data_IF_045690465548
#
_entry.id   IF_045690465548
#
_cell.length_a   1.000
_cell.length_b   1.000
_cell.length_c   1.000
_cell.angle_alpha   90.00
_cell.angle_beta   90.00
_cell.angle_gamma   90.00
#
_symmetry.space_group_name_H-M   'P 1'
#
loop_
_entity.id
_entity.type
_entity.pdbx_description
1 polymer ?
#
# COMPACT_ATOMS: atom_id res chain seq x y z
N UNK A 1 -18.34 -46.26 -0.59
CA UNK A 1 -17.66 -44.98 0.57
C UNK A 1 -18.41 -43.98 0.58
N UNK A 2 -18.46 -43.74 1.46
CA UNK A 2 -19.64 -42.26 2.37
C UNK A 2 -18.79 -40.80 2.17
N UNK A 3 -19.40 -39.88 1.93
CA UNK A 3 -18.64 -38.13 1.48
C UNK A 3 -18.21 -37.87 2.43
N UNK A 4 -17.68 -38.11 3.94
CA UNK A 4 -16.76 -37.93 4.84
C UNK A 4 -15.60 -38.73 4.65
N UNK A 5 -15.26 -40.08 3.97
CA UNK A 5 -14.06 -40.78 3.73
C UNK A 5 -13.68 -39.70 2.86
N UNK A 6 -14.41 -39.15 1.25
CA UNK A 6 -13.70 -38.41 -0.10
C UNK A 6 -13.22 -37.07 0.61
N UNK A 7 -13.96 -36.47 1.62
CA UNK A 7 -13.31 -35.39 2.00
C UNK A 7 -12.12 -35.24 3.45
N UNK A 8 -11.86 -36.11 3.83
CA UNK A 8 -10.58 -36.60 4.37
C UNK A 8 -9.64 -37.15 3.51
N UNK A 9 -9.87 -37.68 2.97
CA UNK A 9 -9.06 -37.90 1.95
C UNK A 9 -8.59 -36.76 1.30
N UNK A 10 -9.15 -36.16 0.66
CA UNK A 10 -8.66 -34.57 0.00
C UNK A 10 -8.38 -33.50 0.88
N UNK A 11 -8.48 -33.96 1.85
CA UNK A 11 -7.97 -32.74 3.38
C UNK A 11 -6.62 -33.09 3.85
N UNK A 12 -5.68 -34.44 3.46
CA UNK A 12 -4.69 -35.15 3.22
C UNK A 12 -3.79 -35.00 2.49
N UNK A 13 -4.25 -34.95 1.32
CA UNK A 13 -3.53 -34.57 0.06
C UNK A 13 -3.37 -33.19 -0.05
N UNK A 14 -4.47 -32.71 0.64
CA UNK A 14 -4.11 -30.91 0.84
C UNK A 14 -2.99 -30.73 1.71
N UNK A 15 -3.07 -30.95 2.94
CA UNK A 15 -1.89 -30.81 3.83
C UNK A 15 -0.66 -31.31 2.98
N UNK A 16 -0.02 -32.05 2.38
CA UNK A 16 0.89 -32.62 1.80
C UNK A 16 1.06 -31.83 0.92
N UNK A 17 0.54 -31.46 0.03
CA UNK A 17 0.63 -30.37 -0.95
C UNK A 17 1.72 -29.12 -0.72
N UNK A 18 0.33 -28.91 0.77
CA UNK A 18 0.74 -27.02 0.88
C UNK A 18 1.94 -27.43 1.23
N UNK A 19 2.49 -28.15 2.14
CA UNK A 19 4.14 -28.24 2.69
C UNK A 19 4.66 -27.99 1.43
N UNK A 20 4.89 -28.71 0.19
CA UNK A 20 5.45 -28.92 -0.95
C UNK A 20 5.73 -26.82 -1.48
N UNK A 21 4.54 -26.63 -1.61
CA UNK A 21 4.42 -24.97 -2.36
C UNK A 21 5.30 -24.45 -1.72
N UNK A 22 4.85 -24.50 0.27
CA UNK A 22 5.54 -23.54 0.82
C UNK A 22 6.88 -23.46 0.54
N UNK A 23 7.62 -24.65 0.87
CA UNK A 23 9.21 -24.43 0.93
C UNK A 23 9.65 -24.48 -0.51
N UNK A 24 8.80 -24.59 -1.82
CA UNK A 24 9.82 -24.59 -2.66
C UNK A 24 10.20 -23.23 -3.48
N UNK A 25 11.40 -23.45 -4.24
CA UNK A 25 12.23 -22.25 -4.49
C UNK A 25 11.51 -20.88 -5.54
N UNK A 26 10.91 -22.16 -6.27
CA UNK A 26 10.18 -21.38 -7.87
C UNK A 26 8.96 -20.61 -6.98
N UNK A 27 7.93 -20.82 -5.76
CA UNK A 27 7.16 -19.66 -5.40
C UNK A 27 8.12 -18.51 -4.58
N UNK A 28 8.76 -18.06 -4.38
CA UNK A 28 9.32 -17.39 -4.27
C UNK A 28 9.29 -15.70 -4.16
N UNK A 29 8.93 -15.48 -5.35
CA UNK A 29 8.32 -13.91 -5.85
C UNK A 29 6.51 -13.85 -5.40
N UNK A 30 6.03 -14.89 -4.83
CA UNK A 30 4.78 -14.66 -4.57
C UNK A 30 4.33 -14.05 -3.18
N UNK A 31 5.98 -14.54 -2.40
CA UNK A 31 5.76 -13.89 -1.17
C UNK A 31 6.27 -12.33 -1.05
N UNK A 32 6.79 -11.83 -2.32
CA UNK A 32 7.79 -10.76 -2.57
C UNK A 32 6.56 -9.94 -2.92
N UNK A 33 5.32 -10.43 -3.93
CA UNK A 33 4.15 -9.55 -4.30
C UNK A 33 3.40 -9.46 -3.27
N UNK A 34 3.16 -10.21 -2.25
CA UNK A 34 2.37 -10.28 -0.72
C UNK A 34 2.51 -9.50 -0.02
N UNK A 35 4.08 -9.15 0.38
CA UNK A 35 4.92 -8.37 1.30
C UNK A 35 5.50 -6.95 0.65
N UNK A 36 5.48 -7.04 -0.58
CA UNK A 36 5.70 -5.75 -1.01
C UNK A 36 5.07 -4.00 -0.36
N UNK A 37 3.72 -4.28 -0.35
CA UNK A 37 3.21 -3.44 0.42
C UNK A 37 3.47 -3.41 1.91
N UNK A 38 3.71 -3.95 2.59
CA UNK A 38 3.98 -3.39 3.59
C UNK A 38 5.85 -3.44 3.64
N UNK A 39 6.24 -3.74 2.78
CA UNK A 39 7.77 -3.40 2.64
C UNK A 39 7.69 -1.66 2.63
N UNK A 40 6.67 -1.79 1.73
CA UNK A 40 6.40 -0.16 1.30
C UNK A 40 6.21 0.95 2.69
N UNK A 41 5.11 0.40 3.52
CA UNK A 41 4.70 0.78 4.61
C UNK A 41 5.93 1.43 5.68
N UNK A 42 6.83 0.00 5.72
CA UNK A 42 7.77 0.21 6.43
C UNK A 42 9.05 0.91 6.40
N UNK A 43 9.24 0.99 4.70
CA UNK A 43 10.21 2.30 4.36
C UNK A 43 9.66 3.77 4.90
N UNK A 44 8.39 3.77 4.42
CA UNK A 44 7.50 5.05 4.37
C UNK A 44 7.50 5.35 6.06
N UNK A 45 7.21 4.54 6.84
CA UNK A 45 7.10 4.50 8.47
C UNK A 45 8.27 5.15 9.51
N UNK A 46 9.79 4.82 8.51
CA UNK A 46 10.99 5.00 8.89
C UNK A 46 11.54 6.34 8.56
N UNK A 47 10.96 6.55 7.08
CA UNK A 47 11.56 8.14 6.68
C UNK A 47 10.48 9.09 7.47
N UNK A 48 9.45 8.47 7.44
CA UNK A 48 8.56 9.72 8.45
C UNK A 48 9.73 9.75 10.07
N UNK A 49 9.72 8.45 10.53
CA UNK A 49 10.38 8.84 11.57
C UNK A 49 11.73 9.28 11.50
N UNK A 50 12.78 9.65 10.21
CA UNK A 50 13.98 10.22 10.06
C UNK A 50 13.33 11.31 9.89
N UNK A 51 12.57 12.46 9.19
CA UNK A 51 12.11 13.28 8.96
C UNK A 51 11.85 13.78 10.66
N UNK A 52 10.63 13.42 11.25
CA UNK A 52 10.59 13.77 12.25
C UNK A 52 11.53 14.20 13.68
N UNK A 53 12.46 13.26 13.20
CA UNK A 53 13.28 13.26 14.88
C UNK A 53 14.61 14.58 13.98
N UNK A 54 14.63 14.81 12.34
CA UNK A 54 15.09 16.07 11.94
C UNK A 54 14.43 17.40 12.49
N UNK A 55 13.01 17.49 12.16
CA UNK A 55 12.36 18.53 12.51
C UNK A 55 12.81 18.56 14.33
N UNK A 56 12.40 17.65 14.70
CA UNK A 56 12.33 18.06 16.28
C UNK A 56 13.80 18.23 17.03
N UNK A 57 14.98 17.90 16.36
CA UNK A 57 16.20 18.89 16.13
C UNK A 57 16.28 20.30 15.74
N UNK A 58 15.97 20.13 14.92
CA UNK A 58 15.39 21.81 14.73
C UNK A 58 14.79 22.64 15.51
N UNK A 59 14.55 22.15 15.88
CA UNK A 59 13.46 23.00 17.07
C UNK A 59 12.21 23.20 17.16
N UNK A 60 10.93 23.06 18.15
CA UNK A 60 10.02 22.88 17.88
C UNK A 60 8.94 24.50 18.49
N UNK A 61 8.46 25.04 17.58
CA UNK A 61 8.14 26.09 17.76
C UNK A 61 6.74 25.84 18.67
N UNK A 62 5.82 26.93 19.78
CA UNK A 62 4.80 26.43 20.12
C UNK A 62 3.42 26.53 19.13
N UNK A 63 2.59 25.61 19.28
CA UNK A 63 1.63 25.36 18.54
C UNK A 63 0.33 26.80 18.04
N UNK A 64 0.39 27.24 19.63
CA UNK A 64 -0.58 28.69 19.49
C UNK A 64 -0.07 29.58 19.04
N UNK A 65 1.78 30.03 18.75
CA UNK A 65 2.55 30.74 18.41
C UNK A 65 2.18 30.60 16.84
N UNK A 66 2.28 29.54 15.84
CA UNK A 66 2.07 29.45 15.21
C UNK A 66 0.12 29.58 14.24
N UNK A 67 -0.52 29.33 15.46
CA UNK A 67 -2.00 29.44 15.12
C UNK A 67 -2.23 31.17 14.74
N UNK A 68 -1.69 31.81 15.60
CA UNK A 68 -1.78 33.35 15.52
C UNK A 68 -1.21 33.86 14.65
N UNK A 69 -0.24 33.30 13.52
CA UNK A 69 0.00 33.54 11.89
C UNK A 69 -0.95 33.39 11.18
N UNK A 70 -1.17 34.44 10.77
CA UNK A 70 -2.34 34.66 9.02
C UNK A 70 -1.69 35.62 8.34
N UNK A 71 -2.28 35.07 6.88
CA UNK A 71 -2.06 36.24 5.63
C UNK A 71 -1.65 37.49 6.11
N UNK A 72 -1.14 37.87 5.33
CA UNK A 72 -0.69 39.60 5.52
C UNK A 72 -0.42 40.05 6.59
N UNK A 73 0.52 39.54 6.66
CA UNK A 73 1.00 39.90 8.64
C UNK A 73 2.70 39.83 7.82
N UNK A 74 3.65 41.12 8.41
CA UNK A 74 4.79 40.91 7.94
C UNK A 74 6.17 40.37 8.64
N UNK A 75 6.80 40.04 8.03
CA UNK A 75 8.04 38.99 8.45
C UNK A 75 8.41 39.52 9.65
N UNK A 76 8.55 40.44 9.87
CA UNK A 76 9.08 40.70 11.55
C UNK A 76 8.32 40.62 12.32
N UNK A 77 6.81 40.52 12.09
CA UNK A 77 5.84 40.44 13.18
C UNK A 77 5.32 38.87 13.58
N UNK A 78 5.66 37.78 12.11
CA UNK A 78 6.02 36.14 12.33
C UNK A 78 7.18 36.05 13.05
N UNK A 79 8.76 36.80 12.68
CA UNK A 79 9.57 36.52 13.68
C UNK A 79 9.05 36.67 15.04
N UNK A 80 8.60 37.78 15.74
CA UNK A 80 8.24 38.42 16.99
C UNK A 80 7.73 37.29 17.62
N UNK A 81 6.52 36.86 16.41
CA UNK A 81 5.49 35.61 17.05
C UNK A 81 5.80 34.18 17.25
N UNK A 82 6.58 33.76 15.95
CA UNK A 82 6.96 32.23 16.16
C UNK A 82 8.28 32.06 16.05
N UNK A 83 9.06 33.21 16.29
CA UNK A 83 10.50 33.34 16.54
C UNK A 83 11.42 32.83 15.21
N UNK A 84 12.36 32.78 15.77
CA UNK A 84 13.06 32.60 14.22
C UNK A 84 13.21 31.16 13.61
N UNK A 85 12.59 31.00 12.37
CA UNK A 85 12.46 29.83 12.01
C UNK A 85 13.79 28.73 11.57
N UNK A 86 13.84 27.77 11.99
CA UNK A 86 14.69 26.96 11.82
C UNK A 86 15.53 26.27 9.99
N UNK A 87 14.36 26.53 9.39
CA UNK A 87 14.86 26.36 8.16
C UNK A 87 14.15 27.88 7.15
N UNK A 88 15.11 28.78 6.67
CA UNK A 88 15.02 30.23 5.80
C UNK A 88 15.64 30.13 4.58
N UNK A 89 15.00 30.27 3.86
CA UNK A 89 15.39 30.77 2.70
C UNK A 89 14.96 31.75 2.02
N UNK A 90 15.80 32.32 1.27
CA UNK A 90 15.40 33.52 0.70
C UNK A 90 15.94 33.64 -0.85
N UNK A 91 15.23 33.54 -1.67
CA UNK A 91 15.52 33.65 -3.55
C UNK A 91 14.86 35.19 -4.19
N UNK A 92 15.41 35.68 -5.12
CA UNK A 92 14.70 36.50 -5.72
C UNK A 92 14.52 36.15 -7.16
N UNK A 93 12.57 36.27 -7.44
CA UNK A 93 12.01 35.98 -8.60
C UNK A 93 11.71 36.98 -9.29
N UNK A 94 11.98 36.87 -10.58
CA UNK A 94 10.88 37.59 -11.70
C UNK A 94 9.48 37.07 -12.16
N UNK A 95 8.79 37.93 -11.48
CA UNK A 95 7.38 37.97 -11.57
C UNK A 95 6.86 38.78 -12.84
N UNK A 96 6.24 38.09 -14.47
CA UNK A 96 5.43 38.50 -15.30
C UNK A 96 3.78 39.07 -14.56
N UNK A 97 3.52 39.95 -14.75
CA UNK A 97 1.98 40.64 -14.39
C UNK A 97 1.43 41.02 -15.95
N UNK A 98 0.50 40.80 -16.44
CA UNK A 98 -0.01 41.23 -17.31
C UNK A 98 -1.66 42.15 -16.75
N UNK A 99 -1.72 43.38 -17.36
CA UNK A 99 -2.53 44.25 -16.91
C UNK A 99 -2.76 44.91 -17.92
N UNK A 100 -4.18 45.04 -18.35
CA UNK A 100 -4.68 45.39 -19.45
C UNK A 100 -5.53 46.98 -18.89
N UNK A 101 -4.42 48.32 -19.51
CA UNK A 101 -5.35 49.32 -19.09
C UNK A 101 -4.85 50.55 -20.48
N UNK A 102 -6.51 51.06 -20.61
CA UNK A 102 -6.54 51.69 -21.89
C UNK A 102 -6.74 50.86 -23.33
N UNK A 103 -7.32 49.52 -23.37
CA UNK A 103 -7.11 48.19 -24.14
C UNK A 103 -5.75 47.96 -24.46
N UNK A 104 -5.09 48.59 -24.05
CA UNK A 104 -3.42 47.61 -24.55
C UNK A 104 -2.90 46.80 -23.44
N UNK A 105 -2.64 45.73 -23.97
CA UNK A 105 -1.75 44.43 -22.79
C UNK A 105 -0.82 45.08 -22.47
N UNK A 106 -0.20 45.08 -21.00
CA UNK A 106 0.85 45.71 -20.54
C UNK A 106 1.54 44.96 -20.05
N UNK A 107 2.76 44.36 -20.11
CA UNK A 107 3.38 42.78 -19.63
C UNK A 107 4.40 44.06 -18.63
N UNK A 108 4.27 43.75 -17.58
CA UNK A 108 5.15 44.22 -16.24
C UNK A 108 6.31 43.36 -15.96
N UNK A 109 7.26 43.49 -15.72
CA UNK A 109 8.19 42.66 -15.30
C UNK A 109 8.57 43.29 -13.65
N UNK A 110 7.99 42.14 -12.65
CA UNK A 110 8.49 43.14 -11.40
C UNK A 110 9.87 41.71 -10.64
N UNK A 111 10.65 42.33 -10.54
CA UNK A 111 11.31 41.70 -9.30
C UNK A 111 10.81 41.76 -7.64
N UNK A 112 10.59 40.29 -7.52
CA UNK A 112 9.49 40.20 -6.31
C UNK A 112 11.05 39.27 -5.47
N UNK A 113 10.83 40.01 -4.24
CA UNK A 113 11.54 39.32 -2.74
C UNK A 113 10.78 37.96 -2.58
N UNK A 114 11.08 36.49 -2.89
CA UNK A 114 10.46 35.57 -2.25
C UNK A 114 11.70 34.86 -1.01
N UNK A 115 10.90 34.77 -0.07
CA UNK A 115 11.22 33.87 1.36
C UNK A 115 10.00 32.83 1.78
N UNK A 116 11.09 31.72 2.35
CA UNK A 116 9.96 30.57 2.62
C UNK A 116 11.19 30.49 4.03
N UNK A 117 9.66 30.46 4.87
CA UNK A 117 10.22 30.40 6.24
C UNK A 117 9.42 28.72 6.78
N UNK A 118 9.93 27.95 7.27
CA UNK A 118 9.49 26.78 7.45
C UNK A 118 9.81 26.10 9.38
N UNK A 119 8.49 26.02 9.83
CA UNK A 119 7.91 25.95 11.11
C UNK A 119 7.99 24.21 11.94
N UNK A 120 7.74 24.31 12.93
CA UNK A 120 7.52 22.72 13.50
C UNK A 120 7.07 22.68 14.70
N UNK A 121 5.57 22.12 15.05
CA UNK A 121 4.71 22.57 16.31
C UNK A 121 4.66 20.89 16.56
N UNK A 122 5.94 20.11 16.24
CA UNK A 122 5.47 19.08 16.76
C UNK A 122 4.91 17.62 16.42
N UNK A 123 4.04 18.05 15.17
CA UNK A 123 3.28 16.98 14.82
C UNK A 123 3.22 17.83 13.04
N UNK A 124 2.85 19.27 12.92
CA UNK A 124 2.69 19.91 11.99
C UNK A 124 3.59 20.58 11.31
N UNK A 125 3.92 20.34 10.33
CA UNK A 125 4.54 21.15 9.14
C UNK A 125 4.51 22.78 8.88
N UNK A 126 4.73 23.93 9.23
CA UNK A 126 4.27 25.14 8.63
C UNK A 126 5.44 25.92 7.59
N UNK A 127 4.93 26.04 6.58
CA UNK A 127 5.24 26.46 5.06
C UNK A 127 4.94 27.91 4.92
N UNK A 128 5.83 29.00 5.11
CA UNK A 128 5.27 30.17 5.20
C UNK A 128 5.99 30.60 3.80
N UNK A 129 5.09 31.58 2.76
CA UNK A 129 5.67 32.14 1.78
C UNK A 129 5.10 33.27 1.86
N UNK A 130 6.55 34.47 1.92
CA UNK A 130 6.69 35.52 1.60
C UNK A 130 7.22 36.06 0.18
N UNK A 131 6.09 36.92 -0.11
CA UNK A 131 6.34 38.29 -0.96
C UNK A 131 6.85 39.36 -0.79
N UNK A 132 7.76 40.12 -1.41
CA UNK A 132 7.93 41.58 -0.94
C UNK A 132 7.78 41.89 0.73
N UNK A 133 8.16 40.59 1.82
CA UNK A 133 8.12 41.25 3.13
C UNK A 133 7.09 40.94 4.37
N UNK A 134 5.74 40.09 2.79
CA UNK A 134 4.52 40.28 2.98
C UNK A 134 3.96 38.44 3.14
N UNK A 135 3.09 38.15 4.14
CA UNK A 135 2.99 36.45 4.05
C UNK A 135 1.94 36.22 3.37
N UNK A 136 2.24 35.93 2.20
CA UNK A 136 1.34 35.63 1.09
C UNK A 136 0.56 34.67 0.64
N UNK A 137 1.41 33.36 1.47
CA UNK A 137 1.14 32.24 1.30
C UNK A 137 1.31 31.49 2.71
N UNK A 138 0.43 30.58 3.13
CA UNK A 138 0.74 29.65 4.19
C UNK A 138 -0.24 28.13 3.82
N UNK A 139 0.96 27.36 4.24
CA UNK A 139 0.67 25.93 3.91
C UNK A 139 0.77 25.19 5.32
N UNK A 140 -0.03 24.38 5.44
CA UNK A 140 0.02 23.05 6.98
C UNK A 140 0.19 22.12 6.07
N UNK A 141 0.81 21.27 6.38
CA UNK A 141 1.58 20.01 6.20
C UNK A 141 1.94 18.72 7.50
N UNK A 142 0.71 18.38 7.71
CA UNK A 142 0.42 17.08 8.80
C UNK A 142 1.81 16.12 8.54
N UNK A 143 2.73 16.07 9.22
CA UNK A 143 3.45 15.30 9.05
C UNK A 143 3.08 13.35 9.11
N UNK A 144 2.08 13.26 10.10
CA UNK A 144 1.57 11.99 10.40
C UNK A 144 0.07 12.22 10.30
N UNK A 145 -0.30 11.89 8.75
CA UNK A 145 -1.90 11.84 8.98
C UNK A 145 -1.97 10.37 8.70
N UNK A 146 -2.98 10.36 9.64
CA UNK A 146 -3.54 8.92 10.22
C UNK A 146 -4.35 8.45 8.65
N UNK A 147 -5.46 9.48 8.36
CA UNK A 147 -6.56 9.83 7.53
C UNK A 147 -5.90 8.91 6.31
N UNK A 148 -4.99 10.39 5.47
CA UNK A 148 -4.61 10.39 4.00
C UNK A 148 -3.87 8.35 4.33
N UNK A 149 -2.82 8.17 5.52
CA UNK A 149 -2.55 7.01 5.17
C UNK A 149 -3.63 5.84 5.01
N UNK A 150 -4.56 5.90 5.90
CA UNK A 150 -6.12 5.04 5.08
C UNK A 150 -6.14 4.93 4.16
N UNK A 151 -6.05 5.82 3.18
CA UNK A 151 -6.88 6.37 1.69
C UNK A 151 -5.48 5.45 0.85
N UNK A 152 -4.71 5.91 1.72
CA UNK A 152 -3.53 5.57 0.51
C UNK A 152 -3.32 3.40 0.50
N UNK A 153 -3.94 3.41 1.76
CA UNK A 153 -3.31 1.62 2.05
C UNK A 153 -4.89 1.20 1.02
N UNK A 154 -6.50 1.73 1.54
CA UNK A 154 -7.09 1.39 0.67
C UNK A 154 -6.99 1.46 -0.53
N UNK A 155 -6.42 2.40 -1.18
CA UNK A 155 -6.25 3.01 -2.66
C UNK A 155 -5.13 1.19 -3.24
N UNK A 156 -3.87 1.17 -2.53
CA UNK A 156 -3.38 -0.03 -2.62
C UNK A 156 -3.74 -1.17 -2.68
N UNK A 157 -4.61 -1.64 -1.45
CA UNK A 157 -5.46 -2.85 -1.71
C UNK A 157 -6.18 -3.05 -2.50
N UNK A 158 -6.94 -1.86 -3.40
CA UNK A 158 -7.78 -2.21 -4.09
C UNK A 158 -6.99 -1.98 -5.53
N UNK A 159 -6.13 -1.41 -6.16
CA UNK A 159 -5.45 -1.47 -7.19
C UNK A 159 -4.14 -2.38 -7.53
N UNK A 160 -3.49 -2.57 -6.31
CA UNK A 160 -2.43 -3.20 -6.56
C UNK A 160 -2.62 -4.77 -6.25
N UNK A 161 -2.88 -5.08 -4.70
CA UNK A 161 -3.29 -6.45 -3.99
C UNK A 161 -4.48 -7.17 -4.45
N UNK A 162 -5.61 -6.44 -4.67
CA UNK A 162 -6.55 -7.38 -5.64
C UNK A 162 -6.53 -7.77 -6.82
N UNK A 163 -5.72 -6.60 -7.77
CA UNK A 163 -5.94 -6.65 -9.13
C UNK A 163 -4.70 -7.23 -9.97
N UNK A 164 -3.58 -6.74 -9.11
CA UNK A 164 -1.79 -7.32 -9.26
C UNK A 164 -1.31 -8.44 -8.09
N UNK A 165 -1.90 -8.06 -7.83
CA UNK A 165 -1.10 -9.31 -6.31
C UNK A 165 -1.73 -10.65 -6.09
N UNK A 166 -3.05 -11.13 -5.91
CA UNK A 166 -3.69 -11.94 -5.66
C UNK A 166 -3.69 -12.88 -7.12
N UNK A 167 -4.01 -11.91 -7.99
CA UNK A 167 -4.33 -12.26 -9.62
C UNK A 167 -3.01 -12.98 -10.11
N UNK A 168 -1.77 -12.29 -10.06
CA UNK A 168 -0.20 -12.90 -10.36
C UNK A 168 0.28 -14.22 -9.57
N UNK A 169 -0.28 -13.66 -8.57
CA UNK A 169 0.17 -14.63 -7.12
C UNK A 169 -0.87 -16.13 -7.21
N UNK A 170 -1.98 -15.87 -7.86
CA UNK A 170 -3.08 -16.75 -8.09
C UNK A 170 -2.30 -17.69 -9.29
N UNK A 171 -1.94 -16.64 -10.11
CA UNK A 171 -1.30 -17.93 -11.58
C UNK A 171 -0.66 -18.47 -11.19
N UNK A 172 0.36 -17.66 -10.67
CA UNK A 172 2.13 -18.73 -10.33
C UNK A 172 1.66 -19.61 -9.37
N UNK A 173 0.77 -19.86 -8.45
CA UNK A 173 0.70 -21.32 -7.46
C UNK A 173 -0.48 -22.21 -8.16
N UNK A 174 -1.12 -21.56 -8.62
CA UNK A 174 -2.06 -22.67 -9.83
C UNK A 174 -1.95 -23.18 -10.96
N UNK A 175 -0.95 -22.47 -11.42
CA UNK A 175 0.05 -23.11 -12.76
C UNK A 175 1.25 -23.88 -12.38
N UNK A 176 1.51 -23.71 -10.89
CA UNK A 176 2.97 -24.58 -10.92
C UNK A 176 3.02 -25.79 -10.59
N UNK A 177 1.10 -25.62 -9.41
CA UNK A 177 0.45 -26.87 -8.94
C UNK A 177 -0.10 -28.19 -10.16
N UNK A 178 -0.60 -27.76 -11.11
CA UNK A 178 -0.37 -28.96 -12.22
C UNK A 178 0.84 -28.61 -13.26
N UNK A 179 1.44 -28.22 -13.97
CA UNK A 179 2.19 -28.13 -14.57
C UNK A 179 3.96 -28.25 -14.00
N UNK A 180 3.74 -28.23 -12.67
CA UNK A 180 5.13 -28.15 -11.72
C UNK A 180 5.27 -30.46 -11.93
N UNK A 181 4.26 -30.87 -11.81
CA UNK A 181 4.16 -32.03 -11.92
C UNK A 181 4.19 -33.10 -13.28
N UNK A 182 3.45 -31.76 -14.36
CA UNK A 182 3.94 -32.19 -15.43
C UNK A 182 5.35 -32.40 -16.05
N UNK A 183 5.65 -30.99 -15.67
CA UNK A 183 7.11 -31.05 -16.58
C UNK A 183 8.31 -32.30 -15.47
N UNK A 184 7.75 -32.19 -14.40
CA UNK A 184 8.37 -33.56 -13.69
C UNK A 184 8.43 -34.89 -14.11
N UNK A 185 7.68 -34.85 -15.16
CA UNK A 185 6.79 -36.43 -15.78
C UNK A 185 6.53 -37.15 -14.34
N UNK A 186 6.42 -36.64 -13.78
CA UNK A 186 5.43 -37.51 -12.51
C UNK A 186 3.73 -37.94 -13.00
N UNK A 187 3.25 -37.75 -13.92
CA UNK A 187 1.99 -38.08 -14.33
C UNK A 187 1.74 -39.48 -14.75
N UNK A 188 2.83 -40.21 -14.92
CA UNK A 188 2.12 -41.62 -14.23
C UNK A 188 2.08 -42.86 -12.93
N UNK A 189 2.04 -41.39 -11.57
CA UNK A 189 1.58 -41.81 -10.48
C UNK A 189 0.59 -41.48 -10.14
N UNK A 190 -0.28 -40.54 -11.14
CA UNK A 190 -1.80 -39.87 -11.25
C UNK A 190 -2.56 -41.26 -11.50
N UNK A 191 -2.00 -42.03 -12.92
CA UNK A 191 -2.80 -42.98 -13.12
C UNK A 191 -2.68 -44.26 -12.53
N UNK A 192 -1.58 -44.25 -11.56
CA UNK A 192 -1.83 -45.45 -10.84
C UNK A 192 -2.37 -45.61 -9.15
N UNK A 193 -2.37 -44.12 -9.21
CA UNK A 193 -3.25 -44.32 -7.73
C UNK A 193 -4.77 -44.01 -7.55
N UNK A 194 -5.34 -45.56 -6.92
CA UNK A 194 -7.04 -45.46 -7.15
C UNK A 194 -7.46 -44.69 -6.24
N UNK A 195 -7.05 -43.30 -6.39
CA UNK A 195 -8.00 -42.39 -6.25
C UNK A 195 -8.77 -41.66 -7.72
N UNK A 196 -10.14 -41.13 -7.01
CA UNK A 196 -11.16 -40.42 -7.81
C UNK A 196 -10.69 -39.90 -8.72
N UNK A 197 -10.49 -38.81 -9.39
CA UNK A 197 -10.08 -37.65 -10.34
C UNK A 197 -10.91 -36.50 -9.62
N UNK A 198 -12.04 -36.41 -9.29
CA UNK A 198 -12.84 -35.37 -8.48
C UNK A 198 -12.13 -35.16 -7.19
N UNK A 199 -11.74 -36.41 -6.58
CA UNK A 199 -10.77 -36.08 -4.71
C UNK A 199 -9.79 -35.12 -5.23
N UNK A 200 -8.79 -35.70 -6.13
CA UNK A 200 -7.31 -35.46 -6.16
C UNK A 200 -7.65 -34.18 -6.89
N UNK A 201 -8.41 -33.28 -7.42
CA UNK A 201 -9.07 -32.12 -7.98
C UNK A 201 -9.17 -31.26 -6.72
N UNK A 202 -10.33 -31.87 -6.26
CA UNK A 202 -10.50 -30.95 -4.48
C UNK A 202 -9.61 -31.20 -3.29
N UNK A 203 -8.95 -31.88 -3.46
CA UNK A 203 -7.50 -32.01 -2.95
C UNK A 203 -6.64 -30.63 -2.88
N UNK A 204 -5.85 -30.65 -4.48
CA UNK A 204 -5.06 -29.82 -4.70
C UNK A 204 -5.75 -28.23 -4.86
N UNK A 205 -7.39 -28.32 -5.28
CA UNK A 205 -7.53 -26.58 -5.40
C UNK A 205 -7.48 -26.18 -3.81
N UNK A 206 -7.64 -27.04 -2.95
CA UNK A 206 -7.89 -26.84 -1.55
C UNK A 206 -6.38 -26.56 -0.85
N UNK A 207 -5.41 -27.16 -1.70
CA UNK A 207 -4.35 -26.56 -1.01
C UNK A 207 -3.37 -25.48 -1.47
N UNK A 208 -3.58 -25.22 -3.17
CA UNK A 208 -3.36 -24.09 -3.46
C UNK A 208 -4.18 -22.53 -3.13
N UNK A 209 -5.96 -22.70 -2.68
CA UNK A 209 -6.53 -22.03 -1.67
C UNK A 209 -5.91 -21.73 -0.93
N UNK A 210 -5.63 -23.07 0.45
CA UNK A 210 -5.15 -21.97 1.65
C UNK A 210 -4.03 -22.18 1.51
N UNK A 211 -2.96 -22.17 1.02
CA UNK A 211 -1.56 -21.47 0.48
C UNK A 211 -1.30 -19.74 0.19
N UNK A 212 -2.40 -20.05 -1.09
CA UNK A 212 -2.59 -18.70 -1.27
C UNK A 212 -3.21 -17.73 -0.40
N UNK A 213 -4.22 -18.50 0.23
CA UNK A 213 -5.19 -17.52 1.20
C UNK A 213 -4.67 -17.07 2.41
N UNK A 214 -3.47 -17.82 3.03
CA UNK A 214 -2.61 -17.60 4.54
C UNK A 214 -1.36 -16.50 3.72
N UNK A 215 -1.20 -16.60 2.53
CA UNK A 215 0.29 -15.59 1.85
C UNK A 215 -0.23 -14.81 2.11
N UNK A 216 -1.59 -14.10 1.08
CA UNK A 216 -2.19 -13.16 0.68
C UNK A 216 -3.37 -12.57 1.91
N UNK A 217 -3.69 -13.11 2.53
CA UNK A 217 -4.48 -12.21 3.92
C UNK A 217 -3.31 -12.36 4.88
N UNK A 218 -1.98 -12.88 4.86
CA UNK A 218 -0.57 -13.14 6.13
C UNK A 218 -0.53 -11.40 5.52
N UNK A 219 0.10 -11.57 3.97
CA UNK A 219 0.59 -9.97 3.67
C UNK A 219 0.06 -8.77 3.57
N UNK A 220 -1.11 -9.00 3.50
CA UNK A 220 -2.36 -7.95 3.72
C UNK A 220 -2.50 -8.01 5.15
N UNK A 221 -2.69 -8.19 5.70
CA UNK A 221 -2.74 -7.99 7.59
C UNK A 221 -0.86 -7.38 7.84
N UNK A 222 0.05 -7.96 7.78
CA UNK A 222 1.69 -7.56 7.74
C UNK A 222 1.38 -5.89 7.24
N UNK A 223 0.90 -5.78 6.28
CA UNK A 223 0.48 -4.32 5.20
C UNK A 223 0.30 -3.21 5.89
N UNK A 224 -1.06 -4.20 7.04
CA UNK A 224 -2.23 -3.50 7.58
C UNK A 224 -1.45 -3.13 9.18
N UNK A 225 -0.77 -3.82 9.75
CA UNK A 225 0.17 -3.64 11.09
C UNK A 225 1.31 -2.96 10.79
N UNK A 226 1.83 -2.67 9.55
CA UNK A 226 2.94 -1.23 9.22
C UNK A 226 2.64 -0.20 8.90
N UNK A 227 1.20 -0.29 7.96
CA UNK A 227 0.57 1.28 8.02
C UNK A 227 0.26 1.85 9.70
N UNK A 228 -0.05 0.77 10.28
CA UNK A 228 -0.44 1.04 11.68
C UNK A 228 1.20 1.23 12.83
N UNK A 229 1.78 0.76 12.43
CA UNK A 229 3.59 1.28 12.95
C UNK A 229 3.83 2.51 13.30
N UNK A 230 3.48 3.35 12.56
CA UNK A 230 3.74 4.80 13.08
C UNK A 230 2.99 5.36 13.83
N UNK A 231 1.35 5.51 13.39
CA UNK A 231 0.31 5.87 14.38
C UNK A 231 0.41 5.29 15.71
N UNK A 232 1.06 4.66 16.71
CA UNK A 232 0.50 4.17 18.14
C UNK A 232 0.38 5.00 19.11
N UNK A 233 0.01 6.49 18.43
CA UNK A 233 -0.80 7.42 19.26
C UNK A 233 -2.24 6.99 19.49
N UNK A 234 -2.86 7.63 20.66
CA UNK A 234 -4.10 7.85 21.07
C UNK A 234 -5.23 7.56 20.63
N UNK A 235 -5.04 8.59 18.94
CA UNK A 235 -5.61 8.32 17.44
C UNK A 235 -6.25 7.18 17.24
N UNK A 236 -5.06 5.85 16.72
CA UNK A 236 -4.82 4.72 16.28
C UNK A 236 -5.16 3.63 17.46
N UNK A 237 -5.01 4.13 18.74
CA UNK A 237 -5.90 3.13 19.56
C UNK A 237 -7.36 3.46 19.65
N UNK A 238 -7.68 4.28 19.80
CA UNK A 238 -9.01 5.06 19.89
C UNK A 238 -9.75 3.83 18.34
N UNK A 239 -9.04 4.34 17.67
CA UNK A 239 -9.87 3.96 16.22
C UNK A 239 -9.52 2.31 16.04
N UNK A 240 -9.03 1.68 16.65
CA UNK A 240 -8.39 0.31 17.05
C UNK A 240 -9.61 -0.15 17.83
N UNK A 241 -9.80 0.32 18.98
CA UNK A 241 -11.27 -0.10 19.43
C UNK A 241 -12.55 0.01 19.05
N UNK A 242 -12.25 1.20 18.17
CA UNK A 242 -13.72 0.88 17.13
C UNK A 242 -13.60 0.18 16.03
N UNK A 243 -13.77 0.74 14.67
CA UNK A 243 -13.76 0.17 13.54
C UNK A 243 -12.38 -0.56 12.85
N UNK A 244 -11.60 -0.04 13.30
CA UNK A 244 -10.04 -0.99 13.13
C UNK A 244 -9.79 -3.00 12.90
N UNK A 245 -10.44 -3.19 13.59
CA UNK A 245 -10.48 -4.84 13.29
C UNK A 245 -11.03 -5.56 12.58
N UNK A 246 -12.34 -4.48 12.38
CA UNK A 246 -13.36 -4.90 11.46
C UNK A 246 -12.64 -4.87 9.74
N UNK A 247 -12.05 -3.93 9.98
CA UNK A 247 -11.24 -3.31 7.91
C UNK A 247 -10.44 -4.56 8.04
N UNK A 248 -9.58 -4.97 9.15
CA UNK A 248 -8.34 -5.83 8.97
C UNK A 248 -9.34 -7.20 8.35
N UNK A 249 -10.02 -7.37 8.83
CA UNK A 249 -11.11 -8.61 9.21
C UNK A 249 -11.62 -8.70 7.60
N UNK A 250 -12.27 -7.56 6.91
CA UNK A 250 -12.57 -7.44 5.36
C UNK A 250 -11.51 -7.26 4.52
N UNK A 251 -9.98 -6.64 4.86
CA UNK A 251 -9.54 -7.20 4.15
C UNK A 251 -8.90 -8.49 3.67
N UNK A 252 -8.94 -8.99 5.01
CA UNK A 252 -9.08 -10.69 5.00
C UNK A 252 -9.48 -11.48 4.31
N UNK A 253 -10.80 -11.32 4.33
CA UNK A 253 -11.69 -11.67 3.45
C UNK A 253 -11.68 -11.14 2.11
N UNK A 254 -11.55 -10.19 1.46
CA UNK A 254 -11.41 -9.64 0.48
C UNK A 254 -10.37 -10.04 0.07
N UNK A 255 -9.72 -10.51 0.59
CA UNK A 255 -8.33 -11.43 -0.14
C UNK A 255 -8.57 -13.50 -0.53
N UNK A 256 -9.05 -13.57 0.46
CA UNK A 256 -9.51 -15.07 0.59
C UNK A 256 -10.65 -15.16 -0.82
N UNK A 257 -11.46 -14.35 -0.48
CA UNK A 257 -12.58 -14.36 -1.42
C UNK A 257 -11.67 -14.14 -3.20
N UNK A 258 -10.74 -13.11 -2.88
CA UNK A 258 -10.10 -13.20 -4.38
C UNK A 258 -9.14 -14.31 -4.64
N UNK A 259 -8.39 -14.80 -3.88
CA UNK A 259 -7.87 -15.80 -4.10
C UNK A 259 -9.16 -17.50 -4.63
N UNK A 260 -10.23 -17.48 -3.55
CA UNK A 260 -11.02 -18.02 -4.33
C UNK A 260 -11.85 -18.20 -5.85
N UNK A 261 -11.90 -17.27 -6.25
CA UNK A 261 -12.15 -16.67 -7.21
C UNK A 261 -11.38 -16.62 -8.33
N UNK A 262 -9.98 -15.80 -8.71
CA UNK A 262 -9.08 -16.48 -9.20
C UNK A 262 -8.77 -17.72 -9.17
N UNK A 263 -8.00 -18.06 -8.26
CA UNK A 263 -7.77 -19.96 -8.00
C UNK A 263 -8.67 -21.05 -8.60
N UNK A 264 -9.94 -20.05 -8.88
CA UNK A 264 -10.91 -21.61 -9.59
C UNK A 264 -10.66 -21.07 -10.83
N UNK A 265 -10.79 -20.09 -11.65
CA UNK A 265 -10.83 -20.01 -12.67
C UNK A 265 -9.08 -20.32 -13.44
N UNK A 266 -7.62 -20.35 -12.67
CA UNK A 266 -6.51 -20.66 -12.95
C UNK A 266 -6.57 -22.11 -12.92
N UNK A 267 -7.35 -22.36 -12.10
CA UNK A 267 -7.47 -24.01 -11.97
C UNK A 267 -8.04 -24.72 -13.18
N UNK A 268 -9.30 -24.21 -13.38
CA UNK A 268 -10.06 -24.65 -14.37
C UNK A 268 -9.20 -24.47 -16.03
N UNK A 269 -8.43 -23.15 -16.29
CA UNK A 269 -7.92 -22.92 -17.48
C UNK A 269 -6.69 -23.53 -17.71
N UNK A 270 -6.03 -24.16 -16.18
CA UNK A 270 -4.81 -24.98 -16.37
C UNK A 270 -5.15 -26.49 -16.88
N UNK A 271 -6.48 -26.70 -17.04
CA UNK A 271 -6.76 -28.09 -17.20
C UNK A 271 -6.89 -27.80 -19.11
N UNK A 272 -7.97 -26.81 -19.08
CA UNK A 272 -8.88 -26.41 -20.59
C UNK A 272 -7.33 -26.23 -21.50
N UNK A 273 -6.69 -24.99 -21.23
CA UNK A 273 -5.64 -24.61 -22.28
C UNK A 273 -4.42 -25.64 -21.92
N UNK A 274 -3.80 -26.10 -23.09
CA UNK A 274 -2.45 -26.12 -23.21
C UNK A 274 -1.42 -25.18 -23.00
N UNK A 275 -1.94 -24.02 -23.46
CA UNK A 275 -0.62 -22.63 -22.98
C UNK A 275 -1.26 -21.97 -22.30
N UNK A 276 -1.06 -21.73 -20.87
CA UNK A 276 -1.50 -20.87 -19.86
C UNK A 276 -1.63 -19.46 -20.23
N UNK A 277 -0.61 -18.84 -20.87
CA UNK A 277 -0.45 -17.46 -20.78
C UNK A 277 -1.62 -17.04 -21.64
N UNK A 278 -2.19 -17.35 -22.42
CA UNK A 278 -3.46 -16.62 -23.03
C UNK A 278 -4.60 -16.27 -22.68
N UNK A 279 -4.90 -17.29 -21.37
CA UNK A 279 -5.71 -17.20 -20.54
C UNK A 279 -6.26 -15.93 -19.49
N UNK A 280 -4.61 -16.09 -18.99
CA UNK A 280 -3.66 -14.50 -18.10
C UNK A 280 -3.66 -13.67 -19.09
N UNK A 281 -3.42 -13.81 -19.84
CA UNK A 281 -3.59 -12.62 -21.15
C UNK A 281 -5.10 -11.49 -20.89
N UNK A 282 -5.85 -12.67 -21.03
CA UNK A 282 -7.50 -12.27 -21.13
C UNK A 282 -7.70 -12.03 -19.74
N UNK A 283 -7.40 -12.44 -18.57
CA UNK A 283 -7.50 -12.11 -17.24
C UNK A 283 -7.44 -10.53 -17.33
N UNK A 284 -6.20 -10.52 -17.44
CA UNK A 284 -5.51 -8.85 -17.31
C UNK A 284 -5.75 -7.88 -17.50
N UNK A 285 -7.16 -7.96 -19.02
CA UNK A 285 -7.43 -7.10 -19.64
C UNK A 285 -8.73 -6.40 -18.72
N UNK A 286 -9.39 -7.05 -17.37
CA UNK A 286 -10.54 -6.49 -16.84
C UNK A 286 -9.64 -6.26 -15.61
#
# INVERSE_FOLDING_TARGET
MTARFRLRQAAIIARLEVRRLFLSRRGLWVYGLALLPALLFLIHAADMRYRLAQYRRSGVTPPAALEAVHTGMTEEQVIQTAGRAPEDRQWRRKKWTEHREGGRQITEEREIRARRMVYFDGQRRFIFYFENGILHDMHRVQIMNFSEDREVFAALFQYYYLRLAVFFGCLGIFLNLFRGEMMDRTLHFWLLAPVRREVLLAGKFLAGWAASTVIFSGGALLAFAAMLSPHMGAEAQAWWQGPGPAHAVRYALAAAAGCAGYGSLFLAASLWIRNPIVPAAVLLVW
#
